data_IF_244553837313
#
_entry.id   IF_244553837313
#
_cell.length_a   1.000
_cell.length_b   1.000
_cell.length_c   1.000
_cell.angle_alpha   90.00
_cell.angle_beta   90.00
_cell.angle_gamma   90.00
#
_symmetry.space_group_name_H-M   'P 1'
#
loop_
_entity.id
_entity.type
_entity.pdbx_description
1 polymer ?
#
# COMPACT_ATOMS: atom_id res chain seq x y z
N UNK A 1 -22.56 -14.10 -5.59
CA UNK A 1 -21.99 -13.33 -6.25
C UNK A 1 -20.84 -12.45 -5.77
N UNK A 2 -19.75 -12.22 -5.30
CA UNK A 2 -18.33 -10.90 -4.69
C UNK A 2 -18.55 -10.11 -5.61
N UNK A 3 -19.12 -8.75 -5.42
CA UNK A 3 -18.69 -8.45 -6.02
C UNK A 3 -17.09 -7.33 -6.70
N UNK A 4 -17.19 -6.75 -8.01
CA UNK A 4 -15.48 -7.19 -8.20
C UNK A 4 -14.89 -5.88 -7.59
N UNK A 5 -13.96 -5.85 -6.72
CA UNK A 5 -13.07 -4.57 -5.70
C UNK A 5 -12.65 -4.05 -6.58
N UNK A 6 -13.03 -3.21 -7.05
CA UNK A 6 -12.25 -1.61 -7.63
C UNK A 6 -11.53 -0.98 -6.56
N UNK A 7 -10.80 -0.13 -6.99
CA UNK A 7 -9.79 1.14 -6.32
C UNK A 7 -10.84 2.13 -6.07
N UNK A 8 -10.64 2.74 -5.20
CA UNK A 8 -11.56 3.93 -4.89
C UNK A 8 -11.22 4.86 -5.79
N UNK A 9 -9.94 4.99 -6.37
CA UNK A 9 -9.56 5.82 -7.48
C UNK A 9 -7.93 5.67 -7.62
N UNK A 10 -7.57 6.36 -8.98
CA UNK A 10 -6.39 5.92 -9.90
C UNK A 10 -4.75 6.60 -8.89
N UNK A 11 -4.64 7.29 -8.43
CA UNK A 11 -3.69 7.74 -7.88
C UNK A 11 -3.16 6.77 -6.51
N UNK A 12 -4.49 6.17 -5.50
CA UNK A 12 -4.75 4.48 -4.81
C UNK A 12 -4.22 3.48 -5.18
N UNK A 13 -4.80 3.07 -6.02
CA UNK A 13 -4.46 1.89 -6.85
C UNK A 13 -3.42 2.30 -7.26
N UNK A 14 -2.77 3.33 -7.99
CA UNK A 14 -0.83 3.06 -8.24
C UNK A 14 0.02 3.31 -7.35
N UNK A 15 -0.48 3.95 -5.52
CA UNK A 15 -0.15 3.64 -4.78
C UNK A 15 0.31 2.01 -4.18
N UNK A 16 -0.88 1.57 -4.05
CA UNK A 16 -1.05 0.23 -3.65
C UNK A 16 -0.20 -0.98 -4.20
N UNK A 17 -0.62 -0.58 -5.32
CA UNK A 17 0.62 -1.32 -6.85
C UNK A 17 1.78 -1.35 -6.62
N UNK A 18 2.71 -0.51 -5.84
CA UNK A 18 3.73 0.15 -5.71
C UNK A 18 4.24 -0.22 -4.28
N UNK A 19 3.28 -0.25 -3.50
CA UNK A 19 3.54 -0.99 -2.51
C UNK A 19 3.63 -2.52 -2.40
N UNK A 20 2.27 -3.08 -2.79
CA UNK A 20 2.50 -4.67 -2.87
C UNK A 20 4.07 -5.11 -3.54
N UNK A 21 4.47 -4.16 -5.24
CA UNK A 21 5.56 -4.47 -5.64
C UNK A 21 7.14 -4.61 -4.75
N UNK A 22 6.87 -3.41 -4.15
CA UNK A 22 8.08 -3.40 -3.15
C UNK A 22 8.25 -4.66 -1.94
N UNK A 23 6.75 -4.78 -1.32
CA UNK A 23 6.40 -5.76 -0.63
C UNK A 23 6.94 -7.49 -1.13
N UNK A 24 6.36 -7.26 -2.06
CA UNK A 24 7.15 -8.75 -2.84
C UNK A 24 8.73 -8.78 -3.19
N UNK A 25 9.58 -7.63 -3.83
CA UNK A 25 10.74 -7.78 -3.81
C UNK A 25 11.70 -7.97 -3.05
N UNK A 26 10.84 -7.26 -1.49
CA UNK A 26 11.26 -7.89 -0.07
C UNK A 26 11.51 -9.48 0.40
N UNK A 27 10.49 -10.01 -0.44
CA UNK A 27 10.00 -11.74 0.03
C UNK A 27 9.17 -11.42 1.33
N UNK A 28 8.66 -10.19 1.59
CA UNK A 28 7.81 -10.69 2.74
C UNK A 28 6.07 -10.46 2.44
N UNK A 29 5.21 -11.27 3.33
CA UNK A 29 3.90 -11.39 3.35
C UNK A 29 3.70 -10.23 3.87
N UNK A 30 2.40 -10.32 3.35
CA UNK A 30 1.29 -9.23 3.93
C UNK A 30 0.96 -9.15 4.88
N UNK A 31 0.92 -10.52 5.80
CA UNK A 31 1.01 -10.42 7.44
C UNK A 31 1.85 -10.13 8.00
N UNK A 32 3.45 -10.24 7.68
CA UNK A 32 4.89 -9.76 8.20
C UNK A 32 4.95 -8.05 8.08
N UNK A 33 4.34 -7.41 6.90
CA UNK A 33 4.56 -6.16 6.51
C UNK A 33 3.37 -5.47 7.57
N UNK A 34 2.07 -6.01 7.36
CA UNK A 34 0.70 -5.38 8.62
C UNK A 34 1.60 -5.39 10.04
N UNK A 35 2.32 -6.39 10.36
CA UNK A 35 3.04 -6.68 11.61
C UNK A 35 3.66 -5.73 11.87
N UNK A 36 4.91 -5.18 11.40
CA UNK A 36 5.54 -4.46 11.03
C UNK A 36 5.53 -2.57 11.17
N UNK A 37 3.68 -2.81 10.51
CA UNK A 37 3.63 -1.33 10.54
C UNK A 37 2.70 -1.19 11.72
N UNK A 38 1.74 -1.84 12.13
CA UNK A 38 0.80 -1.66 13.29
C UNK A 38 -0.67 -1.61 12.48
N UNK A 39 -0.94 -2.54 11.46
CA UNK A 39 -2.08 -2.78 10.89
C UNK A 39 -2.72 -4.06 10.71
N UNK A 40 -3.51 -4.01 10.31
CA UNK A 40 -4.22 -5.69 9.91
C UNK A 40 -3.76 -5.83 8.84
N UNK A 41 -4.00 -7.38 8.30
CA UNK A 41 -3.35 -8.16 7.00
C UNK A 41 -4.40 -7.76 5.99
N UNK A 42 -6.08 -7.38 6.41
CA UNK A 42 -6.89 -7.42 5.81
C UNK A 42 -7.01 -5.63 5.30
N UNK A 43 -6.28 -5.19 5.93
CA UNK A 43 -6.17 -3.27 5.43
C UNK A 43 -5.33 -3.67 4.67
N UNK A 44 -4.08 -4.30 5.14
CA UNK A 44 -2.98 -4.14 3.95
C UNK A 44 -3.14 -5.13 2.32
N UNK A 45 -4.14 -5.82 2.72
CA UNK A 45 -4.73 -6.53 1.62
C UNK A 45 -5.20 -5.03 0.94
N UNK A 46 -6.34 -4.72 1.39
CA UNK A 46 -7.10 -3.09 0.66
C UNK A 46 -6.42 -2.00 0.43
N UNK A 47 -4.79 -1.93 1.43
CA UNK A 47 -4.14 -1.05 0.40
C UNK A 47 -3.43 -0.86 -0.63
N UNK A 48 -3.44 -2.58 -1.09
CA UNK A 48 -2.05 -3.44 -2.03
C UNK A 48 -3.31 -3.32 -3.26
N UNK A 49 -4.69 -2.93 -3.36
CA UNK A 49 -5.84 -2.94 -4.57
C UNK A 49 -5.87 -1.76 -4.08
N UNK A 50 -5.37 -0.37 -3.79
CA UNK A 50 -6.23 0.82 -3.80
C UNK A 50 -7.65 1.08 -3.33
N UNK A 51 -8.24 0.04 -2.05
CA UNK A 51 -9.28 0.01 -1.65
C UNK A 51 -9.63 1.41 -0.40
N UNK A 52 -8.22 1.80 -0.27
CA UNK A 52 -7.65 2.24 0.93
C UNK A 52 -7.62 3.69 0.80
N UNK A 53 -8.63 4.88 1.88
CA UNK A 53 -7.63 6.05 1.63
C UNK A 53 -6.42 6.40 2.78
N UNK A 54 -5.46 6.51 1.99
CA UNK A 54 -3.80 6.30 2.86
C UNK A 54 -3.87 7.18 3.50
N UNK A 55 -3.47 7.80 4.62
CA UNK A 55 -2.58 8.37 4.73
C UNK A 55 -1.43 8.57 4.86
N UNK A 56 -0.92 10.29 4.24
CA UNK A 56 0.38 10.05 4.59
C UNK A 56 1.53 9.57 5.34
N UNK A 57 1.23 9.54 6.58
CA UNK A 57 1.88 8.97 7.84
C UNK A 57 1.76 7.41 7.68
N UNK A 58 0.71 6.95 7.15
CA UNK A 58 0.57 5.34 6.65
C UNK A 58 1.60 5.08 5.08
N UNK A 59 1.63 5.77 4.42
CA UNK A 59 2.62 5.71 3.09
C UNK A 59 3.75 6.12 4.25
N UNK A 60 4.19 6.43 4.14
CA UNK A 60 5.79 7.24 5.23
C UNK A 60 6.53 5.35 6.13
N UNK A 61 5.23 4.87 6.68
CA UNK A 61 5.75 3.60 7.57
C UNK A 61 6.28 2.98 6.90
N UNK A 62 5.11 2.44 5.51
CA UNK A 62 5.11 1.28 5.06
C UNK A 62 6.60 1.30 3.58
N UNK A 63 7.16 2.90 3.26
CA UNK A 63 7.44 2.97 2.88
C UNK A 63 9.36 2.91 3.58
N UNK A 64 9.33 2.99 5.02
CA UNK A 64 10.36 3.13 5.60
C UNK A 64 10.57 1.63 5.60
N UNK A 65 9.86 0.99 6.15
CA UNK A 65 9.70 -0.73 6.77
C UNK A 65 9.87 -1.83 5.43
N UNK A 66 9.92 -1.03 4.30
CA UNK A 66 10.11 -1.91 3.08
C UNK A 66 11.68 -0.97 2.64
N UNK A 67 12.14 0.09 3.27
CA UNK A 67 13.04 0.64 2.93
C UNK A 67 13.46 1.41 1.55
N UNK A 68 12.28 2.02 1.23
CA UNK A 68 11.81 3.07 0.08
C UNK A 68 11.87 4.38 0.27
N UNK A 69 12.23 5.29 -0.72
CA UNK A 69 11.92 6.95 -0.21
C UNK A 69 10.51 7.18 -0.84
N UNK A 70 9.84 8.67 -0.78
CA UNK A 70 8.61 8.84 -1.03
C UNK A 70 9.55 10.19 -1.90
N UNK A 71 8.95 10.14 -3.12
CA UNK A 71 9.18 11.31 -4.32
C UNK A 71 7.79 11.76 -4.81
N UNK A 72 7.49 13.18 -4.15
CA UNK A 72 6.50 13.74 -5.12
C UNK A 72 6.51 15.03 -5.91
N UNK A 73 5.50 14.88 -6.87
CA UNK A 73 5.82 15.83 -8.11
C UNK A 73 3.99 15.87 -8.37
N UNK A 74 4.04 17.28 -8.84
CA UNK A 74 2.73 17.48 -9.62
C UNK A 74 3.52 18.32 -11.11
N UNK A 75 2.19 18.16 -11.83
CA UNK A 75 1.91 17.96 -13.38
C UNK A 75 0.95 19.40 -13.33
N UNK A 76 1.43 20.42 -13.72
CA UNK A 76 0.14 21.02 -14.26
C UNK A 76 0.39 22.43 -15.63
#
# INVERSE_FOLDING_TARGET
MRTPKKPRDKISAEIGQKIKEARLKKKVTQQQLAKRIGITQQMLSRVEIGMENLSLETIKKIANKLGGKIKIGFDF
#
